data_IF_532983353925
#
_entry.id   IF_532983353925
#
_cell.length_a   1.000
_cell.length_b   1.000
_cell.length_c   1.000
_cell.angle_alpha   90.00
_cell.angle_beta   90.00
_cell.angle_gamma   90.00
#
_symmetry.space_group_name_H-M   'P 1'
#
loop_
_entity.id
_entity.type
_entity.pdbx_description
1 polymer ?
#
# COMPACT_ATOMS: atom_id res chain seq x y z
N UNK A 1 -6.69 -31.70 -9.42
CA UNK A 1 -6.02 -30.27 -8.82
C UNK A 1 -4.71 -29.82 -9.30
N UNK A 2 -4.29 -29.19 -9.58
CA UNK A 2 -2.95 -28.56 -10.53
C UNK A 2 -2.28 -28.57 -9.16
N UNK A 3 -1.31 -28.99 -8.95
CA UNK A 3 -0.01 -28.70 -7.73
C UNK A 3 0.45 -27.19 -8.04
N UNK A 4 0.34 -26.39 -6.98
CA UNK A 4 1.19 -25.10 -7.20
C UNK A 4 2.34 -24.76 -7.77
N UNK A 5 3.15 -25.39 -7.18
CA UNK A 5 4.65 -25.77 -7.76
C UNK A 5 4.57 -26.27 -9.11
N UNK A 6 3.75 -27.35 -9.77
CA UNK A 6 3.63 -27.52 -10.56
C UNK A 6 3.26 -26.06 -11.80
N UNK A 7 2.16 -25.16 -11.19
CA UNK A 7 2.12 -24.09 -12.07
C UNK A 7 3.18 -23.07 -11.93
N UNK A 8 3.88 -22.53 -11.02
CA UNK A 8 5.02 -21.95 -10.65
C UNK A 8 6.25 -22.47 -11.62
N UNK A 9 6.34 -23.66 -11.55
CA UNK A 9 7.79 -24.22 -12.51
C UNK A 9 7.38 -23.79 -14.31
N UNK A 10 5.91 -23.97 -14.40
CA UNK A 10 5.50 -23.84 -16.31
C UNK A 10 5.61 -22.11 -15.94
N UNK A 11 5.53 -21.10 -15.45
CA UNK A 11 5.27 -20.27 -15.55
C UNK A 11 6.57 -19.48 -15.50
N UNK A 12 7.86 -20.13 -14.94
CA UNK A 12 9.17 -19.92 -14.53
C UNK A 12 9.50 -20.37 -15.81
N UNK A 13 9.40 -21.26 -16.73
CA UNK A 13 9.97 -21.91 -18.07
C UNK A 13 8.79 -20.64 -19.55
N UNK A 14 8.09 -19.89 -19.26
CA UNK A 14 7.90 -18.66 -19.90
C UNK A 14 8.74 -17.87 -20.43
N UNK A 15 8.92 -17.88 -21.72
CA UNK A 15 9.94 -16.89 -22.05
C UNK A 15 9.19 -15.29 -21.79
N UNK A 16 10.08 -13.96 -20.95
CA UNK A 16 9.50 -12.93 -20.73
C UNK A 16 9.40 -12.08 -22.10
N UNK A 17 8.15 -11.65 -22.29
CA UNK A 17 7.06 -10.59 -23.11
C UNK A 17 8.30 -9.74 -23.49
N UNK A 18 9.14 -10.00 -24.87
CA UNK A 18 10.03 -8.55 -25.03
C UNK A 18 9.40 -7.10 -24.90
N UNK A 19 8.02 -7.04 -24.65
CA UNK A 19 7.36 -5.73 -23.93
C UNK A 19 7.48 -5.41 -22.93
N UNK A 20 8.28 -6.05 -21.65
CA UNK A 20 8.69 -6.09 -20.37
C UNK A 20 9.79 -5.07 -20.68
N UNK A 21 10.87 -5.30 -21.34
CA UNK A 21 11.90 -4.55 -21.63
C UNK A 21 11.54 -3.27 -21.89
N UNK A 22 10.71 -2.72 -22.67
CA UNK A 22 10.44 -1.82 -23.36
C UNK A 22 9.36 -1.41 -21.99
N UNK A 23 8.94 -1.33 -20.76
CA UNK A 23 8.36 -0.42 -20.02
C UNK A 23 9.38 0.33 -19.34
N UNK A 24 10.48 0.16 -19.25
CA UNK A 24 11.18 1.01 -18.45
C UNK A 24 11.51 2.27 -19.45
N UNK A 25 11.70 2.25 -20.00
CA UNK A 25 11.67 3.22 -20.85
C UNK A 25 10.18 3.99 -21.20
N UNK A 26 9.52 2.98 -21.55
CA UNK A 26 8.27 3.96 -21.43
C UNK A 26 7.85 4.94 -20.38
N UNK A 27 8.11 4.17 -18.96
CA UNK A 27 7.56 4.66 -17.61
C UNK A 27 8.77 6.23 -17.77
N UNK A 28 9.96 5.78 -17.68
CA UNK A 28 10.63 7.25 -18.20
C UNK A 28 10.44 8.26 -18.59
N UNK A 29 10.55 8.12 -19.89
CA UNK A 29 9.65 9.08 -20.80
C UNK A 29 8.24 9.86 -20.73
N UNK A 30 7.86 8.69 -20.10
CA UNK A 30 5.99 9.65 -19.89
C UNK A 30 6.83 10.43 -18.03
N UNK A 31 7.36 9.96 -17.03
CA UNK A 31 7.49 11.01 -16.06
C UNK A 31 8.89 12.26 -16.60
N UNK A 32 9.81 11.87 -17.65
CA UNK A 32 10.56 13.25 -18.66
C UNK A 32 9.09 14.02 -19.24
N UNK A 33 8.31 13.79 -20.03
CA UNK A 33 7.49 14.45 -20.27
C UNK A 33 6.41 15.18 -19.43
N UNK A 34 6.15 14.75 -18.30
CA UNK A 34 5.62 15.35 -16.99
C UNK A 34 6.63 16.17 -16.55
N UNK A 35 7.79 15.73 -16.41
CA UNK A 35 8.56 16.78 -16.04
C UNK A 35 8.77 17.93 -16.48
N UNK A 36 8.72 18.11 -17.77
CA UNK A 36 8.70 19.07 -19.14
C UNK A 36 7.57 19.94 -19.46
N UNK A 37 6.46 19.06 -19.25
CA UNK A 37 4.97 19.27 -19.61
C UNK A 37 4.42 19.85 -18.52
N UNK A 38 4.23 19.34 -17.28
CA UNK A 38 3.56 19.43 -16.34
C UNK A 38 3.26 20.29 -15.82
N UNK A 39 2.18 21.00 -15.67
CA UNK A 39 2.26 22.44 -14.65
C UNK A 39 2.79 22.28 -13.75
N UNK A 40 3.78 23.07 -13.13
CA UNK A 40 4.44 23.19 -11.99
C UNK A 40 3.68 23.46 -10.95
N UNK A 41 3.32 22.47 -10.02
CA UNK A 41 2.45 23.37 -9.10
C UNK A 41 2.54 24.51 -8.09
N UNK A 42 2.19 25.45 -8.17
CA UNK A 42 2.33 26.50 -7.69
C UNK A 42 3.30 26.42 -6.51
N UNK A 43 4.43 27.41 -6.11
CA UNK A 43 5.09 27.00 -4.55
C UNK A 43 3.73 27.69 -3.77
N UNK A 44 2.91 28.85 -3.73
CA UNK A 44 1.92 28.80 -3.01
C UNK A 44 0.66 28.05 -2.60
N UNK A 45 0.78 27.19 -3.42
CA UNK A 45 0.15 25.71 -3.56
C UNK A 45 0.15 25.25 -2.99
N UNK A 46 1.73 24.04 -2.99
CA UNK A 46 2.01 23.43 -2.21
C UNK A 46 2.37 24.26 -0.58
N UNK A 47 2.83 25.36 -0.28
CA UNK A 47 3.13 26.32 0.66
C UNK A 47 1.51 25.52 1.30
N UNK A 48 0.74 26.21 0.90
CA UNK A 48 -1.27 25.61 1.67
C UNK A 48 -1.53 24.28 1.67
N UNK A 49 -0.88 23.40 1.11
CA UNK A 49 -1.02 22.45 1.26
C UNK A 49 -0.64 21.98 2.43
N UNK A 50 1.01 22.38 2.24
CA UNK A 50 1.74 21.81 3.31
C UNK A 50 1.73 22.12 4.61
N UNK A 51 1.07 23.61 4.71
CA UNK A 51 0.47 24.25 5.65
C UNK A 51 -0.76 23.54 6.63
N UNK A 52 -1.85 23.46 5.75
CA UNK A 52 -3.02 22.63 6.23
C UNK A 52 -2.24 21.29 6.87
N UNK A 53 -1.84 20.23 6.10
CA UNK A 53 -1.19 18.82 6.80
C UNK A 53 -0.30 18.76 7.79
N UNK A 54 0.30 19.77 8.34
CA UNK A 54 0.67 20.39 9.34
C UNK A 54 0.14 21.02 10.39
N UNK A 55 -0.85 22.22 10.53
CA UNK A 55 -1.86 22.02 11.21
C UNK A 55 -3.01 20.90 11.42
N UNK A 56 -3.13 20.21 11.06
CA UNK A 56 -4.38 19.21 10.94
C UNK A 56 -2.97 18.43 11.72
N UNK A 57 -2.29 17.40 11.54
CA UNK A 57 -0.92 17.23 12.12
C UNK A 57 -1.31 17.42 13.45
N UNK A 58 -0.77 18.66 13.76
CA UNK A 58 -0.41 19.51 14.92
C UNK A 58 -1.65 19.29 15.83
N UNK A 59 -2.70 20.16 15.67
CA UNK A 59 -4.37 19.57 16.25
C UNK A 59 -4.24 18.02 17.04
N UNK A 60 -4.70 17.01 15.47
CA UNK A 60 -4.92 15.71 15.50
C UNK A 60 -3.47 14.89 16.61
N UNK A 61 -2.46 15.32 16.86
CA UNK A 61 -1.60 15.11 17.95
C UNK A 61 -1.99 15.62 19.60
N UNK A 62 -2.76 16.59 19.69
CA UNK A 62 -3.17 16.81 20.79
C UNK A 62 -4.37 15.96 21.71
N UNK A 63 -5.12 15.42 20.83
CA UNK A 63 -5.94 14.92 21.13
C UNK A 63 -5.73 12.85 20.66
N UNK A 64 -5.91 12.50 22.14
CA UNK A 64 -5.82 11.12 22.18
C UNK A 64 -6.84 10.37 21.41
N UNK A 65 -6.43 9.66 20.28
CA UNK A 65 -7.13 9.35 19.20
C UNK A 65 -7.86 8.20 20.10
N UNK A 66 -9.43 8.20 20.51
CA UNK A 66 -10.09 6.74 21.15
C UNK A 66 -9.83 5.78 19.78
N UNK A 67 -9.69 4.63 20.84
CA UNK A 67 -9.02 3.64 19.68
C UNK A 67 -10.23 3.03 18.92
N UNK A 68 -10.60 3.54 17.83
CA UNK A 68 -11.08 3.26 17.33
C UNK A 68 -10.93 1.67 16.70
N UNK A 69 -12.56 0.89 17.41
CA UNK A 69 -12.14 -0.64 16.98
C UNK A 69 -12.56 -0.47 15.25
N UNK A 70 -11.47 -0.55 14.49
CA UNK A 70 -11.36 -0.60 13.20
C UNK A 70 -12.08 -2.16 12.76
N UNK A 71 -12.99 -2.62 12.82
CA UNK A 71 -13.38 -3.77 11.86
C UNK A 71 -11.94 -4.31 11.39
N UNK A 72 -11.73 -5.37 11.53
CA UNK A 72 -10.68 -6.34 10.72
C UNK A 72 -10.86 -5.91 8.97
N UNK A 73 -9.51 -5.48 8.92
CA UNK A 73 -9.73 -5.09 7.05
C UNK A 73 -8.78 -6.54 6.39
N UNK A 74 -8.99 -7.46 7.31
CA UNK A 74 -8.33 -8.54 6.89
C UNK A 74 -9.53 -9.82 6.20
N UNK A 75 -9.55 -9.81 4.65
CA UNK A 75 -10.59 -10.77 4.10
C UNK A 75 -10.66 -12.22 3.88
N UNK A 76 -9.55 -12.57 4.48
CA UNK A 76 -8.97 -13.73 4.56
C UNK A 76 -8.36 -14.07 5.90
N UNK A 77 -7.87 -13.26 7.22
CA UNK A 77 -7.86 -13.77 8.67
C UNK A 77 -8.51 -13.55 9.77
N UNK A 78 -8.62 -14.66 10.44
CA UNK A 78 -9.59 -14.60 11.75
C UNK A 78 -8.95 -13.09 12.58
N UNK A 79 -9.21 -12.67 13.20
CA UNK A 79 -8.68 -11.29 14.67
C UNK A 79 -7.49 -12.17 15.15
N UNK A 80 -6.99 -11.84 15.74
CA UNK A 80 -5.65 -12.15 16.40
C UNK A 80 -6.08 -12.45 18.12
N UNK A 81 -7.46 -12.54 18.27
CA UNK A 81 -8.07 -13.03 19.56
C UNK A 81 -8.43 -14.56 19.51
N UNK A 82 -8.41 -15.21 18.16
CA UNK A 82 -9.62 -16.24 17.91
C UNK A 82 -8.62 -17.39 17.67
N UNK A 83 -7.34 -17.40 17.97
CA UNK A 83 -6.34 -18.38 18.10
C UNK A 83 -6.60 -19.51 19.29
N UNK A 84 -6.65 -21.02 18.65
CA UNK A 84 -7.55 -21.63 19.79
C UNK A 84 -7.06 -21.39 20.80
N UNK A 85 -6.02 -21.73 21.02
CA UNK A 85 -4.95 -21.54 22.45
C UNK A 85 -5.46 -20.90 23.43
N UNK A 86 -6.03 -19.37 23.14
CA UNK A 86 -6.22 -18.44 23.72
C UNK A 86 -7.67 -19.03 24.43
N UNK A 87 -8.59 -19.95 24.27
CA UNK A 87 -9.98 -20.25 24.82
C UNK A 87 -8.96 -21.25 25.65
N UNK A 88 -8.37 -21.97 26.13
CA UNK A 88 -7.76 -23.09 27.04
C UNK A 88 -6.95 -22.58 28.24
N UNK A 89 -6.46 -20.81 28.11
CA UNK A 89 -5.62 -20.19 29.02
C UNK A 89 -6.30 -19.60 29.98
N UNK A 90 -7.32 -19.42 30.79
CA UNK A 90 -7.32 -19.05 31.94
C UNK A 90 -8.30 -20.21 33.03
N UNK A 91 -7.74 -21.25 33.55
CA UNK A 91 -7.48 -22.01 34.63
C UNK A 91 -6.69 -21.57 35.68
N UNK A 92 -7.51 -20.59 36.21
CA UNK A 92 -7.49 -20.71 37.44
C UNK A 92 -8.35 -19.17 37.88
#
# INVERSE_FOLDING_TARGET
MMDVDTALSWLRELPVDPRLEAIDDGVFDALAYQRRHGAPLSGAVFGIAAGVALSIGLLGSAIPARENQVASIAPFGAPPALMPSTLLGTSE
#
